data_IF_098645271547
#
_entry.id   IF_098645271547
#
_cell.length_a   1.000
_cell.length_b   1.000
_cell.length_c   1.000
_cell.angle_alpha   90.00
_cell.angle_beta   90.00
_cell.angle_gamma   90.00
#
_symmetry.space_group_name_H-M   'P 1'
#
loop_
_entity.id
_entity.type
_entity.pdbx_description
1 polymer ?
#
# COMPACT_ATOMS: atom_id res chain seq x y z
N UNK A 1 32.81 15.35 8.94
CA UNK A 1 31.88 14.42 7.94
C UNK A 1 29.86 15.44 7.74
N UNK A 2 30.02 15.15 6.61
CA UNK A 2 28.37 15.82 5.93
C UNK A 2 27.44 15.09 6.04
N UNK A 3 26.11 15.81 6.44
CA UNK A 3 25.34 14.51 7.51
C UNK A 3 23.77 15.67 6.65
N UNK A 4 23.37 15.49 5.50
CA UNK A 4 22.23 16.16 5.16
C UNK A 4 21.31 15.74 5.74
N UNK A 5 20.43 16.35 6.12
CA UNK A 5 19.10 16.61 7.18
C UNK A 5 18.34 16.03 5.77
N UNK A 6 17.31 15.22 5.81
CA UNK A 6 16.87 14.60 4.81
C UNK A 6 14.98 14.11 5.50
N UNK A 7 13.99 14.25 4.61
CA UNK A 7 12.55 13.64 5.10
C UNK A 7 12.28 12.91 4.44
N UNK A 8 11.86 11.63 4.94
CA UNK A 8 11.04 10.72 4.28
C UNK A 8 9.52 11.01 4.72
N UNK A 9 8.61 11.06 3.36
CA UNK A 9 7.34 11.33 3.25
C UNK A 9 6.91 9.90 2.79
N UNK A 10 5.75 9.55 3.80
CA UNK A 10 4.94 8.12 3.31
C UNK A 10 3.76 8.76 3.47
N UNK A 11 2.79 7.98 3.10
CA UNK A 11 1.09 8.22 3.09
C UNK A 11 0.34 7.99 4.27
N UNK A 12 0.91 6.84 4.78
CA UNK A 12 -0.12 6.24 6.21
C UNK A 12 1.10 6.42 7.40
N UNK A 13 0.37 6.25 8.41
CA UNK A 13 0.90 6.19 9.71
C UNK A 13 1.88 4.85 10.09
N UNK A 14 1.35 3.32 9.53
CA UNK A 14 1.42 2.60 9.46
C UNK A 14 2.96 2.54 8.83
N UNK A 15 3.17 2.97 7.70
CA UNK A 15 4.16 3.23 6.68
C UNK A 15 5.43 4.48 8.02
N UNK A 16 4.94 5.23 8.73
CA UNK A 16 5.53 6.02 9.38
C UNK A 16 6.36 5.28 10.10
N UNK A 17 5.37 4.83 11.06
CA UNK A 17 6.19 3.61 12.66
C UNK A 17 6.94 2.93 11.83
N UNK A 18 6.79 1.91 10.47
CA UNK A 18 7.31 0.91 10.20
C UNK A 18 9.20 1.36 9.57
N UNK A 19 8.80 2.32 8.62
CA UNK A 19 9.99 3.21 8.42
C UNK A 19 10.99 3.71 9.19
N UNK A 20 10.54 5.03 10.31
CA UNK A 20 10.83 5.22 11.33
C UNK A 20 12.18 3.60 12.03
N UNK A 21 11.25 2.32 12.30
CA UNK A 21 12.22 1.84 12.91
C UNK A 21 13.08 0.93 12.33
N UNK A 22 12.97 1.09 10.79
CA UNK A 22 13.90 0.65 10.00
C UNK A 22 14.91 1.40 9.93
N UNK A 23 14.85 2.60 9.85
CA UNK A 23 15.77 3.65 9.63
C UNK A 23 16.76 3.55 11.15
N UNK A 24 16.17 3.93 12.59
CA UNK A 24 16.41 3.71 13.63
C UNK A 24 17.78 2.54 14.11
N UNK A 25 16.92 1.13 13.25
CA UNK A 25 18.05 0.11 13.54
C UNK A 25 19.08 0.10 12.77
N UNK A 26 19.00 0.67 11.47
CA UNK A 26 19.86 0.95 10.18
C UNK A 26 21.57 1.80 10.59
N UNK A 27 20.68 3.14 10.76
CA UNK A 27 21.66 4.45 11.06
C UNK A 27 22.15 4.10 12.59
N UNK A 28 23.57 4.98 12.59
CA UNK A 28 24.12 5.52 13.92
C UNK A 28 23.46 5.80 14.81
N UNK A 29 23.81 5.81 16.44
CA UNK A 29 22.78 6.03 17.25
C UNK A 29 22.61 7.55 17.51
N UNK A 30 24.04 8.23 16.57
CA UNK A 30 24.14 9.61 16.96
C UNK A 30 23.51 9.91 15.78
N UNK A 31 22.34 9.93 15.16
CA UNK A 31 21.27 10.13 14.25
C UNK A 31 20.01 9.88 14.75
N UNK A 32 19.85 11.60 15.14
CA UNK A 32 18.29 11.54 15.46
C UNK A 32 17.42 11.50 14.64
N UNK A 33 16.03 10.12 14.43
CA UNK A 33 15.62 10.10 13.84
C UNK A 33 13.91 10.44 13.98
N UNK A 34 13.25 11.23 13.58
CA UNK A 34 12.14 11.69 14.26
C UNK A 34 10.67 11.95 13.72
N UNK A 35 9.60 12.31 14.21
CA UNK A 35 8.17 11.79 13.47
C UNK A 35 7.95 13.58 13.43
N UNK A 36 6.66 13.42 12.20
CA UNK A 36 5.66 14.29 12.05
C UNK A 36 4.52 13.77 11.43
N UNK A 37 3.65 13.59 12.32
CA UNK A 37 2.12 12.72 12.40
C UNK A 37 1.45 13.04 13.09
N UNK A 38 0.21 13.85 12.78
CA UNK A 38 -0.81 14.48 13.19
C UNK A 38 -1.45 13.06 14.21
N UNK A 39 -1.47 11.69 13.80
CA UNK A 39 -2.28 10.64 14.01
C UNK A 39 -1.61 9.94 15.46
N UNK A 40 0.46 10.30 15.20
CA UNK A 40 0.68 9.79 16.54
C UNK A 40 1.11 10.90 17.60
N UNK A 41 0.19 12.32 17.68
CA UNK A 41 0.93 13.51 18.31
C UNK A 41 2.05 14.32 18.17
N UNK A 42 2.65 13.59 16.98
CA UNK A 42 4.23 13.99 17.07
C UNK A 42 4.98 15.41 16.18
N UNK A 43 5.48 16.31 16.64
CA UNK A 43 5.72 17.39 15.79
C UNK A 43 7.29 17.87 15.73
N UNK A 44 8.57 16.58 15.49
CA UNK A 44 9.62 16.56 15.61
C UNK A 44 10.40 17.08 14.48
N UNK A 45 10.21 18.37 14.63
CA UNK A 45 10.99 18.95 13.11
C UNK A 45 12.27 19.44 12.80
N UNK A 46 12.81 18.97 13.97
CA UNK A 46 14.61 19.26 14.03
C UNK A 46 14.99 18.08 13.87
N UNK A 47 14.96 16.74 13.91
CA UNK A 47 15.78 15.90 13.57
C UNK A 47 16.90 15.83 12.63
N UNK A 48 17.78 14.77 12.85
CA UNK A 48 18.66 14.86 11.41
C UNK A 48 17.87 14.20 9.92
N UNK A 49 16.89 12.99 10.14
CA UNK A 49 15.92 12.43 9.47
C UNK A 49 14.70 12.54 10.02
N UNK A 50 13.75 12.99 9.42
CA UNK A 50 12.72 13.49 9.82
C UNK A 50 11.01 12.14 9.06
N UNK A 51 10.58 11.49 9.39
CA UNK A 51 9.29 10.36 8.98
C UNK A 51 8.35 11.39 9.10
N UNK A 52 7.75 11.52 7.95
CA UNK A 52 6.41 12.49 8.05
C UNK A 52 5.38 11.69 7.14
N UNK A 53 4.44 11.70 8.00
CA UNK A 53 3.44 11.98 6.74
C UNK A 53 2.55 12.55 5.54
N UNK A 54 2.45 12.63 4.71
CA UNK A 54 2.63 13.74 3.77
C UNK A 54 1.12 14.84 4.02
N UNK A 55 0.03 13.68 4.84
CA UNK A 55 -1.73 14.54 5.12
C UNK A 55 -1.19 15.86 6.27
N UNK A 56 -0.21 15.58 7.00
CA UNK A 56 0.38 16.13 8.43
C UNK A 56 1.33 17.15 8.09
N UNK A 57 2.32 17.19 7.39
CA UNK A 57 3.39 18.51 6.81
C UNK A 57 3.02 18.58 5.54
N UNK A 58 2.27 18.88 4.85
CA UNK A 58 2.34 19.73 3.43
C UNK A 58 2.29 20.86 3.86
N UNK A 59 1.14 21.38 4.49
CA UNK A 59 1.32 22.80 4.92
C UNK A 59 2.33 23.63 5.94
N UNK A 60 3.31 22.50 6.57
CA UNK A 60 4.35 23.03 7.25
C UNK A 60 5.51 22.54 7.32
N UNK A 61 6.22 22.80 5.91
CA UNK A 61 7.22 23.23 5.16
C UNK A 61 8.23 24.15 5.90
N UNK A 62 7.88 25.01 6.05
CA UNK A 62 8.34 26.16 6.89
C UNK A 62 9.32 25.80 7.89
N UNK A 63 8.87 24.92 8.94
CA UNK A 63 9.15 24.22 10.21
C UNK A 63 10.40 23.34 10.29
N UNK A 64 10.48 23.10 8.98
CA UNK A 64 11.96 21.88 8.82
C UNK A 64 13.24 22.80 8.79
N UNK A 65 13.06 23.90 8.30
CA UNK A 65 14.77 24.43 8.14
C UNK A 65 14.94 23.73 6.76
N UNK A 66 16.62 23.48 6.84
CA UNK A 66 17.50 23.47 5.57
C UNK A 66 17.28 21.89 5.50
N UNK A 67 16.50 21.54 4.37
CA UNK A 67 16.52 19.76 4.17
C UNK A 67 17.13 19.61 2.87
N UNK A 68 17.94 19.11 2.84
CA UNK A 68 18.43 18.65 1.66
C UNK A 68 18.29 16.81 0.88
N UNK A 69 17.69 16.02 1.44
CA UNK A 69 17.58 15.16 0.62
C UNK A 69 15.79 15.07 1.25
N UNK A 70 14.68 14.74 0.44
CA UNK A 70 13.58 14.38 0.69
C UNK A 70 13.45 13.03 -0.12
N UNK A 71 12.69 12.24 0.52
CA UNK A 71 12.33 10.75 -0.37
C UNK A 71 10.90 10.42 0.03
N UNK A 72 10.67 10.08 -0.82
CA UNK A 72 9.01 9.74 -1.03
C UNK A 72 9.14 8.60 -1.56
N UNK A 73 8.57 7.73 -0.41
CA UNK A 73 7.54 6.49 -0.42
C UNK A 73 6.56 6.72 -0.86
N UNK A 74 6.41 5.35 -1.33
CA UNK A 74 5.12 4.77 -2.51
C UNK A 74 4.63 5.75 -3.49
N UNK A 75 6.44 6.49 -4.26
CA UNK A 75 6.08 7.86 -5.44
C UNK A 75 4.90 7.54 -6.15
N UNK A 76 4.63 6.36 -6.08
CA UNK A 76 3.43 6.53 -7.50
C UNK A 76 2.49 6.80 -6.70
N UNK A 77 2.13 7.71 -5.80
CA UNK A 77 1.33 8.59 -5.29
C UNK A 77 1.30 9.69 -5.76
N UNK A 78 2.40 10.56 -5.78
CA UNK A 78 2.58 11.90 -6.89
C UNK A 78 2.08 11.74 -7.68
N UNK A 79 1.44 13.44 -8.21
CA UNK A 79 0.43 13.63 -9.45
C UNK A 79 1.54 13.80 -10.78
N UNK A 80 1.71 12.94 -11.89
CA UNK A 80 2.56 13.43 -12.90
C UNK A 80 2.08 14.76 -13.53
N UNK A 81 0.51 15.36 -13.06
CA UNK A 81 0.36 16.86 -13.23
C UNK A 81 1.38 17.94 -13.05
N UNK A 82 1.51 18.66 -13.03
CA UNK A 82 2.21 19.94 -12.77
C UNK A 82 1.06 20.68 -12.06
N UNK A 83 -0.11 20.96 -13.04
CA UNK A 83 -1.18 21.63 -12.24
C UNK A 83 -2.12 20.99 -11.38
N UNK A 84 -1.79 19.98 -11.16
CA UNK A 84 -2.32 18.74 -10.14
C UNK A 84 -1.69 19.59 -8.47
N UNK A 85 -2.42 20.20 -8.05
CA UNK A 85 -1.74 20.75 -6.65
C UNK A 85 -1.97 19.87 -5.47
N UNK A 86 -1.74 18.93 -5.59
CA UNK A 86 -1.56 17.46 -4.64
C UNK A 86 -0.78 17.97 -4.08
N UNK A 87 -1.14 17.47 -2.12
CA UNK A 87 -0.29 17.47 -1.23
C UNK A 87 1.65 17.45 -1.33
N UNK A 88 1.76 16.45 -2.31
CA UNK A 88 3.30 16.02 -2.18
C UNK A 88 3.91 17.23 -3.23
N UNK A 89 3.41 17.67 -4.18
CA UNK A 89 3.71 19.22 -4.92
C UNK A 89 3.49 20.18 -4.25
N UNK A 90 2.51 20.67 -3.45
CA UNK A 90 2.10 21.38 -2.57
C UNK A 90 3.45 21.51 -1.56
N UNK A 91 4.00 20.53 -0.79
CA UNK A 91 5.03 20.72 0.12
C UNK A 91 6.40 20.87 -0.64
N UNK A 92 6.53 20.30 -1.56
CA UNK A 92 7.76 19.94 -2.49
C UNK A 92 8.09 21.84 -2.78
N UNK A 93 6.96 22.42 -3.38
CA UNK A 93 7.30 24.14 -3.82
C UNK A 93 7.31 24.92 -2.33
N UNK A 94 6.65 24.55 -1.32
CA UNK A 94 7.02 25.45 -0.09
C UNK A 94 8.13 25.31 0.56
N UNK A 95 9.08 23.72 0.27
CA UNK A 95 10.31 23.57 0.53
C UNK A 95 11.09 24.55 0.40
N UNK A 96 10.69 24.14 -1.38
CA UNK A 96 11.69 24.99 -2.09
C UNK A 96 11.75 26.71 -2.26
N UNK A 97 10.78 27.23 -1.68
CA UNK A 97 10.96 28.28 -1.00
C UNK A 97 12.17 28.72 -0.30
N UNK A 98 12.34 28.00 0.60
CA UNK A 98 13.21 27.42 1.65
C UNK A 98 14.58 27.34 1.81
N UNK A 99 14.69 26.25 0.69
CA UNK A 99 16.18 25.58 1.00
C UNK A 99 15.80 24.73 -1.05
N UNK A 100 17.63 24.48 -1.14
CA UNK A 100 17.64 23.66 -2.08
C UNK A 100 17.60 22.04 -1.55
N UNK A 101 17.18 20.98 -2.59
CA UNK A 101 17.19 19.64 -2.08
C UNK A 101 17.30 18.66 -3.12
N UNK A 102 17.31 17.73 -3.10
CA UNK A 102 17.15 17.02 -3.86
C UNK A 102 16.00 15.73 -3.66
N UNK A 103 14.99 14.89 -4.57
CA UNK A 103 14.12 14.06 -4.15
C UNK A 103 14.43 12.94 -5.21
N UNK A 104 14.06 11.53 -4.01
CA UNK A 104 14.30 10.33 -4.53
C UNK A 104 13.07 10.01 -4.53
N UNK A 105 12.43 9.19 -5.66
CA UNK A 105 11.04 8.34 -5.25
C UNK A 105 11.56 6.73 -4.70
N UNK A 106 10.47 6.23 -4.29
CA UNK A 106 10.76 4.84 -4.09
C UNK A 106 9.27 4.39 -4.04
N UNK A 107 9.13 3.30 -5.46
CA UNK A 107 7.99 2.48 -5.73
C UNK A 107 7.70 1.25 -6.74
N UNK A 108 7.42 0.24 -5.98
CA UNK A 108 7.26 -1.15 -6.58
C UNK A 108 6.44 -0.63 -8.30
N UNK A 109 5.68 0.59 -8.46
CA UNK A 109 5.14 0.54 -9.88
C UNK A 109 5.68 1.99 -10.24
N UNK A 110 6.66 2.49 -11.04
CA UNK A 110 6.79 3.69 -11.07
C UNK A 110 5.83 4.38 -12.79
N UNK A 111 5.01 4.02 -12.33
CA UNK A 111 4.36 4.76 -13.33
C UNK A 111 2.58 4.48 -13.10
N UNK A 112 1.68 5.79 -13.51
CA UNK A 112 0.07 6.31 -13.04
C UNK A 112 -0.77 5.94 -13.83
N UNK A 113 -2.29 5.38 -13.77
CA UNK A 113 -2.91 5.41 -14.15
C UNK A 113 -2.64 4.40 -15.61
N UNK A 114 -2.98 4.72 -16.81
CA UNK A 114 -2.46 4.34 -18.31
C UNK A 114 -1.31 4.18 -18.39
N UNK A 115 -0.68 4.33 -17.14
CA UNK A 115 1.18 3.50 -17.75
C UNK A 115 1.93 5.16 -18.47
N UNK A 116 1.24 5.71 -17.47
CA UNK A 116 2.68 7.29 -17.63
C UNK A 116 3.21 7.14 -16.57
N UNK A 117 4.88 6.76 -16.90
CA UNK A 117 5.66 7.21 -16.18
C UNK A 117 6.02 8.15 -15.62
N UNK A 118 6.53 8.20 -13.95
CA UNK A 118 6.87 8.88 -13.26
C UNK A 118 8.08 10.05 -13.60
N UNK A 119 8.52 9.43 -14.87
CA UNK A 119 9.95 10.60 -15.45
C UNK A 119 9.24 11.09 -16.34
N UNK A 120 7.94 10.95 -16.82
CA UNK A 120 7.16 11.44 -18.09
C UNK A 120 6.39 12.70 -17.98
N UNK A 121 6.09 13.54 -18.70
CA UNK A 121 4.73 14.48 -18.87
C UNK A 121 5.55 15.82 -19.13
N UNK A 122 5.00 17.00 -18.84
CA UNK A 122 5.32 18.12 -19.30
C UNK A 122 6.11 19.06 -18.27
N UNK A 123 6.04 18.42 -16.79
CA UNK A 123 7.00 18.91 -15.55
C UNK A 123 7.26 17.54 -14.70
N UNK A 124 7.81 16.71 -15.04
CA UNK A 124 7.94 15.44 -14.16
C UNK A 124 8.90 15.48 -13.16
N UNK A 125 8.59 15.62 -12.07
CA UNK A 125 9.18 15.06 -10.46
C UNK A 125 10.32 14.67 -10.70
N UNK A 126 10.40 13.68 -11.28
CA UNK A 126 11.76 12.72 -11.17
C UNK A 126 12.13 12.39 -12.57
N UNK A 127 13.50 12.95 -12.76
CA UNK A 127 14.23 13.06 -13.92
C UNK A 127 15.05 12.11 -14.87
N UNK A 128 14.19 11.05 -13.79
CA UNK A 128 15.50 9.59 -14.28
C UNK A 128 14.91 8.51 -13.28
N UNK A 129 15.16 7.12 -13.39
CA UNK A 129 14.83 6.00 -12.65
C UNK A 129 16.86 5.97 -12.10
N UNK A 130 17.36 5.83 -10.88
CA UNK A 130 18.38 5.80 -10.67
C UNK A 130 18.58 4.41 -10.11
N UNK A 131 17.49 3.41 -9.97
CA UNK A 131 17.85 1.98 -9.46
C UNK A 131 16.37 1.20 -10.12
N UNK A 132 16.76 0.09 -10.59
CA UNK A 132 15.43 -0.49 -10.37
C UNK A 132 15.88 -2.26 -10.75
N UNK A 133 14.91 -2.81 -9.53
CA UNK A 133 15.00 -4.06 -9.25
C UNK A 133 14.01 -5.04 -9.58
N UNK A 134 14.04 -5.84 -10.88
CA UNK A 134 13.15 -6.80 -11.36
C UNK A 134 12.51 -7.61 -10.55
N UNK A 135 11.18 -7.86 -10.53
CA UNK A 135 9.92 -9.05 -9.93
C UNK A 135 10.93 -10.11 -9.70
N UNK A 136 11.61 -10.78 -10.87
CA UNK A 136 12.51 -11.86 -11.17
C UNK A 136 13.67 -11.89 -10.55
N UNK A 137 14.73 -10.88 -10.42
CA UNK A 137 15.63 -10.42 -9.77
C UNK A 137 15.30 -11.33 -8.19
N UNK A 138 14.01 -10.64 -7.54
CA UNK A 138 13.49 -10.76 -6.28
C UNK A 138 13.07 -11.99 -5.97
N UNK A 139 12.75 -12.60 -6.74
CA UNK A 139 12.27 -13.92 -6.86
C UNK A 139 13.65 -14.95 -6.81
N UNK A 140 14.39 -14.52 -7.88
CA UNK A 140 15.45 -15.62 -7.83
C UNK A 140 16.55 -15.36 -6.72
N UNK A 141 16.61 -14.40 -6.09
CA UNK A 141 16.91 -13.98 -4.75
C UNK A 141 16.14 -14.48 -3.42
N UNK A 142 14.96 -14.75 -3.64
CA UNK A 142 14.31 -15.62 -2.51
C UNK A 142 14.22 -14.09 -1.39
N UNK A 143 13.85 -13.26 -2.30
CA UNK A 143 13.51 -12.01 -1.32
C UNK A 143 11.60 -12.08 -1.74
N UNK A 144 11.19 -12.51 -2.60
CA UNK A 144 10.14 -12.80 -3.06
C UNK A 144 9.64 -14.14 -3.26
N UNK A 145 8.05 -14.46 -2.54
CA UNK A 145 7.74 -15.88 -3.14
C UNK A 145 7.38 -16.24 -4.24
N UNK A 146 7.32 -17.27 -4.72
CA UNK A 146 6.38 -17.21 -6.01
C UNK A 146 5.34 -17.43 -6.07
N UNK A 147 4.32 -17.35 -7.53
CA UNK A 147 2.96 -17.25 -6.54
C UNK A 147 2.27 -19.01 -7.31
N UNK A 148 1.99 -19.68 -7.17
CA UNK A 148 1.69 -21.06 -6.99
C UNK A 148 0.18 -21.53 -7.41
N UNK A 149 -0.75 -20.90 -8.63
CA UNK A 149 -1.73 -21.24 -8.84
C UNK A 149 -2.31 -22.79 -8.03
N UNK A 150 -3.28 -23.04 -8.09
CA UNK A 150 -3.73 -24.69 -7.74
C UNK A 150 -3.50 -25.39 -8.45
N UNK A 151 -3.19 -26.58 -8.25
CA UNK A 151 -2.86 -27.74 -9.32
C UNK A 151 -3.86 -28.00 -10.55
N UNK A 152 -4.94 -27.94 -9.88
CA UNK A 152 -6.55 -27.92 -10.24
C UNK A 152 -7.19 -26.91 -10.34
N UNK A 153 -7.27 -26.61 -11.75
CA UNK A 153 -8.11 -25.23 -12.30
C UNK A 153 -9.42 -24.87 -11.46
N UNK A 154 -9.53 -23.99 -11.11
CA UNK A 154 -10.83 -23.59 -10.46
C UNK A 154 -12.06 -23.05 -11.59
N UNK A 155 -13.06 -23.68 -11.00
CA UNK A 155 -14.80 -23.72 -11.16
C UNK A 155 -14.98 -22.48 -11.94
N UNK A 156 -15.14 -21.82 -10.76
CA UNK A 156 -15.50 -20.42 -10.73
C UNK A 156 -14.48 -19.00 -11.67
N UNK A 157 -15.60 -18.43 -12.28
CA UNK A 157 -14.60 -17.55 -13.04
C UNK A 157 -15.74 -15.92 -13.16
N UNK A 158 -15.32 -15.18 -12.33
CA UNK A 158 -15.95 -13.85 -12.37
C UNK A 158 -16.08 -13.66 -13.38
N UNK A 159 -17.11 -13.09 -14.52
CA UNK A 159 -17.65 -12.69 -15.80
C UNK A 159 -17.65 -10.99 -15.33
N UNK A 160 -16.66 -10.08 -15.69
CA UNK A 160 -16.86 -8.86 -15.58
C UNK A 160 -17.40 -8.12 -16.85
N UNK A 161 -17.82 -9.27 -17.84
CA UNK A 161 -17.93 -8.45 -19.57
C UNK A 161 -19.00 -6.96 -19.93
N UNK A 162 -19.87 -7.57 -18.83
CA UNK A 162 -21.04 -6.44 -18.72
C UNK A 162 -20.59 -5.28 -17.52
N UNK A 163 -19.30 -5.34 -17.14
CA UNK A 163 -19.28 -4.44 -16.11
C UNK A 163 -18.27 -2.86 -16.43
N UNK A 164 -19.16 -1.91 -16.30
CA UNK A 164 -18.63 -0.25 -17.45
C UNK A 164 -17.60 0.09 -16.27
N UNK A 165 -16.63 0.74 -17.34
CA UNK A 165 -15.23 1.00 -17.01
C UNK A 165 -15.27 2.92 -16.79
N UNK A 166 -14.78 3.18 -15.37
CA UNK A 166 -14.60 4.59 -15.04
C UNK A 166 -12.81 4.93 -14.69
N UNK A 167 -12.28 5.86 -15.20
CA UNK A 167 -10.94 6.20 -14.45
C UNK A 167 -10.02 5.31 -14.79
N UNK A 168 -10.37 4.36 -15.91
CA UNK A 168 -9.17 3.23 -16.35
C UNK A 168 -9.80 1.77 -15.57
N UNK A 169 -10.53 1.99 -14.68
CA UNK A 169 -10.77 0.35 -14.24
C UNK A 169 -12.44 -0.09 -14.15
N UNK A 170 -12.72 -0.84 -13.98
CA UNK A 170 -14.20 -1.19 -13.78
C UNK A 170 -15.08 -0.49 -12.31
N UNK A 171 -16.22 0.02 -12.78
CA UNK A 171 -17.25 1.08 -11.87
C UNK A 171 -16.95 -0.48 -10.63
N UNK A 172 -16.76 0.69 -9.78
CA UNK A 172 -16.87 -0.55 -7.98
C UNK A 172 -18.55 -0.99 -7.72
N UNK A 173 -19.38 -0.12 -7.97
CA UNK A 173 -20.93 -0.61 -7.59
C UNK A 173 -21.03 -1.50 -8.51
N UNK A 174 -21.57 -1.20 -9.54
CA UNK A 174 -21.94 -2.44 -10.80
C UNK A 174 -20.34 -3.67 -10.68
N UNK A 175 -19.80 -3.65 -10.22
CA UNK A 175 -18.15 -4.60 -9.93
C UNK A 175 -18.61 -5.30 -8.76
N UNK A 176 -19.19 -4.56 -7.86
CA UNK A 176 -19.75 -5.22 -6.39
C UNK A 176 -20.75 -6.43 -6.54
N UNK A 177 -21.60 -5.69 -7.28
CA UNK A 177 -23.20 -6.61 -7.56
C UNK A 177 -22.81 -7.97 -8.53
N UNK A 178 -21.59 -7.88 -9.51
CA UNK A 178 -21.34 -8.94 -10.04
C UNK A 178 -20.80 -9.73 -8.54
N UNK A 179 -19.53 -9.87 -8.70
CA UNK A 179 -18.80 -10.24 -7.60
C UNK A 179 -19.61 -10.88 -6.55
N UNK A 180 -20.39 -10.38 -6.33
CA UNK A 180 -21.58 -10.24 -5.04
C UNK A 180 -21.74 -12.00 -5.30
N UNK A 181 -22.39 -12.41 -6.42
CA UNK A 181 -22.93 -13.67 -7.22
C UNK A 181 -22.34 -14.69 -7.30
N UNK A 182 -20.91 -14.44 -6.69
CA UNK A 182 -19.89 -15.31 -6.98
C UNK A 182 -19.09 -15.97 -5.81
N UNK A 183 -19.32 -14.68 -4.83
CA UNK A 183 -18.81 -15.33 -3.32
C UNK A 183 -19.02 -16.39 -2.47
N UNK A 184 -20.42 -17.23 -2.70
CA UNK A 184 -20.36 -18.16 -2.38
C UNK A 184 -19.57 -19.42 -2.72
N UNK A 185 -19.22 -19.70 -3.98
CA UNK A 185 -18.18 -20.57 -4.90
C UNK A 185 -17.44 -20.33 -4.93
N UNK A 186 -16.56 -18.71 -4.44
CA UNK A 186 -15.41 -18.46 -4.03
C UNK A 186 -14.78 -19.09 -2.54
N UNK A 187 -16.00 -18.90 -1.86
CA UNK A 187 -15.62 -19.37 -0.32
C UNK A 187 -15.68 -21.02 -0.37
N UNK A 188 -16.17 -21.78 -1.05
CA UNK A 188 -16.47 -22.90 -1.39
C UNK A 188 -14.97 -23.37 -1.95
N UNK A 189 -14.48 -23.00 -2.94
CA UNK A 189 -13.40 -23.20 -3.71
C UNK A 189 -12.19 -23.06 -2.49
N UNK A 190 -12.03 -21.90 -1.97
CA UNK A 190 -11.05 -21.58 -1.43
C UNK A 190 -10.98 -22.30 -0.15
N UNK A 191 -12.08 -22.79 0.64
CA UNK A 191 -11.86 -23.56 1.35
C UNK A 191 -11.20 -25.12 0.85
N UNK A 192 -11.67 -25.69 -0.35
CA UNK A 192 -10.99 -26.97 -0.84
C UNK A 192 -9.56 -26.79 -1.00
N UNK A 193 -9.27 -25.50 -1.90
CA UNK A 193 -7.89 -25.47 -2.40
C UNK A 193 -7.13 -25.23 -1.67
N UNK A 194 -7.54 -24.01 -0.47
CA UNK A 194 -5.92 -23.47 0.26
C UNK A 194 -6.53 -23.95 1.97
N UNK A 195 -7.13 -25.51 1.67
CA UNK A 195 -7.27 -26.26 3.66
C UNK A 195 -5.96 -26.37 4.25
N UNK A 196 -4.82 -26.44 3.25
CA UNK A 196 -3.14 -26.33 3.68
C UNK A 196 -2.47 -25.43 4.08
N UNK A 197 -3.13 -24.29 3.82
CA UNK A 197 -2.65 -22.64 4.05
C UNK A 197 -3.31 -21.94 5.42
N UNK A 198 -2.50 -21.14 5.96
CA UNK A 198 -2.62 -21.32 7.42
C UNK A 198 -3.02 -19.35 7.39
N UNK A 199 -2.48 -18.56 6.71
CA UNK A 199 -2.86 -17.42 6.77
C UNK A 199 -3.31 -16.58 5.39
N UNK A 200 -4.54 -15.84 5.38
CA UNK A 200 -4.59 -15.70 3.88
C UNK A 200 -5.03 -14.80 3.79
N UNK A 201 -5.05 -13.67 3.13
CA UNK A 201 -5.56 -12.57 2.51
C UNK A 201 -6.79 -12.71 1.10
N UNK A 202 -7.92 -12.05 1.51
CA UNK A 202 -8.60 -12.07 0.53
C UNK A 202 -9.04 -10.44 -0.41
N UNK A 203 -8.73 -10.09 -1.12
CA UNK A 203 -9.59 -8.63 -1.93
C UNK A 203 -10.88 -9.07 -2.37
N UNK A 204 -11.51 -7.69 -2.51
CA UNK A 204 -13.26 -7.73 -2.55
C UNK A 204 -12.91 -6.42 -3.28
N UNK A 205 -13.99 -5.83 -3.79
CA UNK A 205 -14.30 -4.60 -4.43
C UNK A 205 -14.84 -3.70 -3.44
N UNK A 206 -15.71 -4.05 -2.48
CA UNK A 206 -16.22 -3.28 -1.49
C UNK A 206 -16.28 -4.09 0.14
N UNK A 207 -16.99 -3.20 0.47
CA UNK A 207 -16.77 -3.43 2.24
C UNK A 207 -18.26 -4.87 2.20
N UNK A 208 -19.01 -4.59 1.54
CA UNK A 208 -20.52 -5.84 1.27
C UNK A 208 -20.22 -6.63 0.32
N UNK A 209 -18.94 -6.19 0.17
CA UNK A 209 -18.69 -8.05 -0.63
C UNK A 209 -17.32 -8.77 0.64
N UNK A 210 -17.10 -7.59 1.19
CA UNK A 210 -16.20 -8.16 2.32
C UNK A 210 -16.77 -9.38 3.03
N UNK A 211 -17.64 -7.87 3.74
CA UNK A 211 -18.68 -8.88 4.66
C UNK A 211 -19.56 -10.06 4.38
N UNK A 212 -19.54 -10.03 2.91
CA UNK A 212 -20.45 -11.45 2.80
C UNK A 212 -19.36 -12.41 2.48
N UNK A 213 -18.11 -12.21 1.85
CA UNK A 213 -17.38 -13.27 1.86
C UNK A 213 -16.81 -13.70 3.34
N UNK A 214 -16.55 -12.64 4.24
CA UNK A 214 -15.99 -12.71 5.97
C UNK A 214 -16.86 -14.05 6.26
N UNK A 215 -18.85 -14.03 6.15
CA UNK A 215 -19.51 -14.53 6.93
C UNK A 215 -19.23 -15.86 6.13
N UNK A 216 -19.27 -15.91 4.86
CA UNK A 216 -19.08 -17.66 3.90
C UNK A 216 -18.21 -17.78 4.41
N UNK A 217 -17.12 -17.48 4.68
CA UNK A 217 -15.82 -18.34 5.23
C UNK A 217 -15.92 -18.61 6.59
N UNK A 218 -16.39 -18.25 7.83
CA UNK A 218 -16.65 -18.35 9.07
C UNK A 218 -17.75 -19.50 9.45
N UNK A 219 -18.92 -19.49 8.55
CA UNK A 219 -19.99 -20.40 8.43
C UNK A 219 -19.23 -22.07 7.81
N UNK A 220 -17.80 -21.75 6.89
CA UNK A 220 -16.95 -23.13 6.96
C UNK A 220 -16.18 -23.03 7.63
N UNK A 221 -16.01 -22.93 8.81
CA UNK A 221 -14.85 -22.82 10.00
C UNK A 221 -13.49 -22.25 9.67
N UNK A 222 -13.73 -21.00 8.70
CA UNK A 222 -12.39 -20.23 8.39
C UNK A 222 -12.73 -19.31 9.12
N UNK A 223 -11.95 -18.98 10.42
CA UNK A 223 -11.86 -18.08 11.42
C UNK A 223 -11.49 -16.43 10.22
N UNK A 224 -12.26 -15.88 10.26
CA UNK A 224 -12.37 -14.45 9.03
C UNK A 224 -12.80 -13.33 9.85
N UNK A 225 -11.95 -11.94 9.10
CA UNK A 225 -12.19 -10.72 10.02
C UNK A 225 -11.96 -9.90 8.87
N UNK A 226 -12.66 -8.84 8.50
CA UNK A 226 -12.96 -7.76 7.59
C UNK A 226 -12.20 -6.15 8.04
N UNK A 227 -11.13 -6.18 7.39
CA UNK A 227 -10.33 -4.58 7.73
C UNK A 227 -10.46 -3.99 6.59
N UNK A 228 -10.98 -2.40 6.51
CA UNK A 228 -11.49 -2.12 5.57
C UNK A 228 -10.82 -0.37 6.32
N UNK A 229 -10.87 0.68 5.02
CA UNK A 229 -10.61 2.12 5.67
C UNK A 229 -11.24 2.41 6.82
N UNK A 230 -12.78 2.42 6.99
CA UNK A 230 -13.60 2.64 8.25
C UNK A 230 -13.15 2.18 9.32
N UNK A 231 -12.61 0.82 9.35
CA UNK A 231 -11.98 0.10 10.78
C UNK A 231 -11.48 0.91 11.63
N UNK A 232 -11.90 1.34 12.58
CA UNK A 232 -11.16 1.94 13.63
C UNK A 232 -9.96 1.40 13.91
N UNK A 233 -9.23 2.55 14.05
CA UNK A 233 -7.43 2.14 14.18
C UNK A 233 -7.07 1.03 15.88
N UNK A 234 -7.29 1.17 16.41
CA UNK A 234 -7.31 -0.34 17.55
C UNK A 234 -7.98 -1.09 17.49
N UNK A 235 -9.10 -1.55 16.79
CA UNK A 235 -9.84 -2.77 16.10
C UNK A 235 -8.90 -3.41 15.28
N UNK A 236 -8.46 -2.49 14.00
CA UNK A 236 -7.51 -2.65 13.28
C UNK A 236 -6.55 -3.12 13.69
N UNK A 237 -5.64 -2.69 14.65
CA UNK A 237 -4.34 -3.02 15.47
C UNK A 237 -4.61 -4.71 15.88
N UNK A 238 -5.40 -4.59 16.85
CA UNK A 238 -6.37 -5.73 17.30
C UNK A 238 -6.14 -7.17 16.12
N UNK A 239 -6.91 -6.74 15.13
CA UNK A 239 -7.40 -7.63 14.06
C UNK A 239 -5.77 -8.39 13.30
N UNK A 240 -5.04 -7.38 13.20
CA UNK A 240 -3.98 -7.15 12.87
C UNK A 240 -2.71 -8.32 13.38
N UNK A 241 -2.57 -7.97 15.10
CA UNK A 241 -2.16 -8.62 16.14
C UNK A 241 -2.86 -10.39 15.80
N UNK A 242 -3.76 -10.37 16.31
CA UNK A 242 -4.92 -11.80 15.69
C UNK A 242 -4.81 -12.70 14.75
N UNK A 243 -4.37 -11.70 13.65
CA UNK A 243 -3.99 -12.58 12.72
C UNK A 243 -2.75 -13.14 12.62
N UNK A 244 -1.76 -12.47 12.64
CA UNK A 244 -0.41 -12.70 12.81
C UNK A 244 0.14 -13.71 14.33
N UNK A 245 -0.39 -13.53 15.07
CA UNK A 245 -0.97 -14.97 15.92
C UNK A 245 -1.16 -16.22 15.61
N UNK A 246 -2.16 -16.18 14.31
CA UNK A 246 -2.90 -17.26 13.68
C UNK A 246 -4.53 -17.17 14.77
N UNK A 247 -4.89 -16.52 15.75
CA UNK A 247 -6.35 -16.37 15.90
C UNK A 247 -7.10 -16.50 14.92
N UNK A 248 -6.99 -15.30 13.85
CA UNK A 248 -7.37 -15.08 12.58
C UNK A 248 -6.83 -15.77 11.51
N UNK A 249 -7.78 -16.48 10.47
CA UNK A 249 -7.05 -17.09 9.40
C UNK A 249 -6.95 -16.32 8.44
N UNK A 250 -7.58 -15.71 8.32
CA UNK A 250 -8.19 -15.37 6.98
C UNK A 250 -8.63 -13.65 6.98
N UNK A 251 -7.85 -12.24 6.85
CA UNK A 251 -8.23 -11.00 6.76
C UNK A 251 -9.13 -11.11 4.95
N UNK A 252 -10.12 -10.17 5.08
CA UNK A 252 -10.77 -9.55 4.22
C UNK A 252 -11.25 -8.41 3.43
N UNK A 253 -10.61 -7.70 2.73
CA UNK A 253 -10.23 -6.39 2.63
C UNK A 253 -10.46 -5.78 1.09
N UNK A 254 -10.91 -4.27 1.35
CA UNK A 254 -10.96 -3.19 0.42
C UNK A 254 -9.69 -2.83 -0.02
N UNK A 255 -8.66 -2.93 -0.32
CA UNK A 255 -7.89 -2.06 -0.22
C UNK A 255 -6.47 -2.13 0.83
N UNK A 256 -7.52 -1.76 2.04
CA UNK A 256 -6.82 -1.30 3.33
C UNK A 256 -5.49 -1.99 3.72
N UNK A 257 -5.18 -3.09 3.07
CA UNK A 257 -4.13 -4.10 3.28
C UNK A 257 -3.12 -3.98 2.20
N UNK A 258 -3.40 -2.81 1.10
CA UNK A 258 -2.39 -2.87 0.18
C UNK A 258 -1.28 -2.04 0.02
N UNK A 259 -0.94 -1.29 1.76
CA UNK A 259 0.14 -0.50 1.77
C UNK A 259 0.42 -0.63 3.22
N UNK A 260 1.52 -1.00 3.45
CA UNK A 260 1.91 -1.17 4.58
C UNK A 260 1.71 -1.85 5.68
N UNK A 261 1.30 -2.89 5.03
CA UNK A 261 0.98 -4.50 5.78
C UNK A 261 2.09 -5.16 5.41
N UNK A 262 3.00 -5.56 6.46
CA UNK A 262 4.15 -6.50 6.67
C UNK A 262 3.62 -7.61 7.44
N UNK A 263 3.53 -8.93 6.84
CA UNK A 263 3.21 -10.38 6.77
C UNK A 263 3.47 -10.99 6.42
N UNK A 264 5.53 -11.41 6.72
CA UNK A 264 5.73 -12.22 5.52
C UNK A 264 5.01 -13.36 5.36
N UNK A 265 4.43 -14.17 6.62
CA UNK A 265 3.93 -15.67 6.80
C UNK A 265 2.75 -15.65 5.99
N UNK A 266 2.27 -14.93 5.43
CA UNK A 266 0.91 -14.79 4.53
C UNK A 266 1.10 -15.90 3.09
N UNK A 267 0.43 -17.02 3.40
CA UNK A 267 0.25 -18.13 2.36
C UNK A 267 -0.70 -18.25 1.14
N UNK A 268 -1.69 -18.06 1.10
CA UNK A 268 -2.76 -18.14 0.43
C UNK A 268 -3.53 -16.27 -0.02
N UNK A 269 -3.62 -15.94 -1.01
CA UNK A 269 -4.40 -14.84 -1.81
C UNK A 269 -5.41 -15.76 -2.40
N UNK A 270 -6.62 -14.60 -2.10
CA UNK A 270 -7.88 -14.73 -2.83
C UNK A 270 -8.19 -13.49 -3.22
N UNK A 271 -8.45 -13.65 -4.47
CA UNK A 271 -8.68 -12.62 -5.19
C UNK A 271 -9.48 -12.01 -6.10
N UNK A 272 -10.60 -11.79 -5.36
CA UNK A 272 -11.96 -11.22 -5.71
C UNK A 272 -12.12 -9.89 -6.17
N UNK A 273 -11.25 -9.60 -6.83
CA UNK A 273 -11.39 -7.88 -7.26
C UNK A 273 -10.51 -7.94 -8.72
N UNK A 274 -11.59 -8.53 -9.73
CA UNK A 274 -10.99 -7.85 -11.07
C UNK A 274 -10.58 -6.40 -11.41
N UNK A 275 -9.65 -6.32 -12.01
CA UNK A 275 -9.01 -5.11 -12.17
C UNK A 275 -8.11 -4.69 -13.67
N UNK A 276 -8.78 -3.76 -14.21
CA UNK A 276 -7.75 -2.94 -15.19
C UNK A 276 -6.54 -2.52 -14.96
N UNK A 277 -6.14 -1.86 -13.50
CA UNK A 277 -5.38 -1.12 -13.05
C UNK A 277 -4.03 -2.33 -13.15
N UNK A 278 -2.90 -2.19 -13.45
CA UNK A 278 -1.78 -2.52 -13.79
C UNK A 278 -1.34 -2.55 -12.31
N UNK A 279 -1.05 -0.68 -11.73
CA UNK A 279 -0.45 -0.67 -10.53
C UNK A 279 -1.28 -1.39 -9.49
N UNK A 280 -2.81 -1.62 -9.09
CA UNK A 280 -3.30 -2.25 -8.26
C UNK A 280 -3.32 -3.95 -7.92
N UNK A 281 -2.98 -4.61 -9.47
CA UNK A 281 -2.60 -5.87 -9.70
C UNK A 281 -1.27 -6.08 -8.83
N UNK A 282 -0.27 -4.86 -9.54
CA UNK A 282 0.83 -5.22 -8.74
C UNK A 282 1.04 -4.96 -6.91
N UNK A 283 0.48 -4.93 -6.89
CA UNK A 283 0.27 -4.00 -5.15
C UNK A 283 -0.12 -4.67 -4.10
N UNK A 284 -1.48 -5.88 -4.99
CA UNK A 284 -2.51 -6.75 -4.22
C UNK A 284 -1.69 -8.01 -4.16
#
# INVERSE_FOLDING_TARGET
>A
EYRPRTVVLVPSKELAEQNAAKLQALLPDNIHVGFVSASLGKKQHHADVIVATIGSIHKSAHLLGDIKVVIIDEAHLVSTKASDAGMYRTFLSKLGEICQFRTVGMTATPFRGNQVWLTDGDEPLFTGIASNVTMRELLDQKFLSPLVPPAVPMTTKIDVSNVGISNGDYKIGELSEVVDTYLLQVAQEAVVFAQHRRKWIAFTPSVANAESLSDKLNERGIVSAVVCGETPAQEREDLIRDFKAHQVHCLVTVLALSTGFDVPDVDCIIWCRPTKSPVLYVQG
#
